data_IF_562635850990
#
_entry.id   IF_562635850990
#
_cell.length_a   1.000
_cell.length_b   1.000
_cell.length_c   1.000
_cell.angle_alpha   90.00
_cell.angle_beta   90.00
_cell.angle_gamma   90.00
#
_symmetry.space_group_name_H-M   'P 1'
#
loop_
_entity.id
_entity.type
_entity.pdbx_description
1 polymer ?
#
# COMPACT_ATOMS: atom_id res chain seq x y z
N UNK A 1 -10.06 34.13 -5.60
CA UNK A 1 -9.72 33.20 -3.88
C UNK A 1 -10.00 31.97 -4.63
N UNK A 2 -11.09 31.13 -5.28
CA UNK A 2 -11.37 29.99 -5.50
C UNK A 2 -10.47 28.79 -6.20
N UNK A 3 -9.35 30.06 -7.41
CA UNK A 3 -7.99 29.37 -8.00
C UNK A 3 -6.88 28.96 -7.08
N UNK A 4 -6.95 29.93 -5.83
CA UNK A 4 -5.40 29.56 -5.43
C UNK A 4 -6.02 28.39 -4.25
N UNK A 5 -7.14 28.12 -3.71
CA UNK A 5 -7.77 27.14 -3.37
C UNK A 5 -7.51 25.74 -4.01
N UNK A 6 -7.86 25.80 -5.27
CA UNK A 6 -7.60 24.70 -6.17
C UNK A 6 -6.50 24.46 -6.32
N UNK A 7 -5.54 25.45 -6.28
CA UNK A 7 -3.94 25.26 -6.99
C UNK A 7 -3.38 24.78 -5.83
N UNK A 8 -3.59 24.62 -4.11
CA UNK A 8 -3.47 24.51 -2.92
C UNK A 8 -3.61 23.07 -3.03
N UNK A 9 -4.85 22.74 -3.06
CA UNK A 9 -5.68 21.80 -3.20
C UNK A 9 -5.20 20.50 -4.10
N UNK A 10 -4.90 20.71 -4.75
CA UNK A 10 -4.03 19.86 -5.86
C UNK A 10 -2.78 19.68 -5.63
N UNK A 11 -1.87 21.02 -5.15
CA UNK A 11 -0.69 20.55 -4.57
C UNK A 11 -0.41 19.38 -3.70
N UNK A 12 -1.72 19.95 -2.28
CA UNK A 12 -1.53 19.04 -1.30
C UNK A 12 -1.51 17.16 -2.17
N UNK A 13 -2.84 17.30 -2.92
CA UNK A 13 -3.01 15.68 -3.81
C UNK A 13 -2.13 14.94 -4.50
N UNK A 14 -1.23 16.27 -5.14
CA UNK A 14 0.25 15.47 -5.79
C UNK A 14 1.27 14.99 -4.80
N UNK A 15 1.23 16.02 -3.35
CA UNK A 15 2.04 15.05 -2.11
C UNK A 15 1.61 14.07 -1.53
N UNK A 16 0.13 13.98 -1.66
CA UNK A 16 -0.08 12.91 -0.53
C UNK A 16 0.06 11.31 -1.12
N UNK A 17 -0.37 11.69 -2.89
CA UNK A 17 -0.01 10.23 -3.99
C UNK A 17 1.01 10.14 -3.71
N UNK A 18 2.39 11.39 -3.91
CA UNK A 18 3.77 10.81 -3.54
C UNK A 18 3.88 10.02 -2.27
N UNK A 19 3.46 10.47 -1.36
CA UNK A 19 3.82 10.09 0.15
C UNK A 19 3.37 8.59 0.40
N UNK A 20 1.79 8.29 -0.61
CA UNK A 20 1.15 6.97 -0.37
C UNK A 20 1.90 5.95 -1.02
N UNK A 21 2.46 6.26 -2.76
CA UNK A 21 2.89 5.62 -3.00
C UNK A 21 4.71 5.19 -2.44
N UNK A 22 5.26 6.03 -1.60
CA UNK A 22 6.72 6.01 -0.90
C UNK A 22 6.17 4.97 0.23
N UNK A 23 5.25 5.11 0.53
CA UNK A 23 5.11 4.56 1.87
C UNK A 23 4.45 2.93 1.56
N UNK A 24 3.86 2.59 0.37
CA UNK A 24 3.38 1.34 0.20
C UNK A 24 4.62 0.66 -0.03
N UNK A 25 5.62 1.29 -1.11
CA UNK A 25 6.94 0.66 -1.77
C UNK A 25 7.68 0.15 -0.69
N UNK A 26 7.89 0.95 0.57
CA UNK A 26 8.47 0.81 1.86
C UNK A 26 7.38 -0.61 2.86
N UNK A 27 6.53 0.09 2.89
CA UNK A 27 5.77 -1.88 3.02
C UNK A 27 6.12 -3.04 2.61
N UNK A 28 5.54 -2.46 1.24
CA UNK A 28 6.05 -4.47 0.16
C UNK A 28 7.47 -4.42 1.08
N UNK A 29 8.72 -3.76 0.55
CA UNK A 29 9.71 -3.75 0.46
C UNK A 29 10.26 -4.27 2.23
N UNK A 30 9.57 -4.45 3.09
CA UNK A 30 9.67 -4.81 4.68
C UNK A 30 8.94 -6.02 4.52
N UNK A 31 7.97 -6.19 4.26
CA UNK A 31 7.07 -7.16 4.55
C UNK A 31 8.04 -8.15 3.88
N UNK A 32 8.40 -8.14 2.16
CA UNK A 32 9.22 -9.05 1.58
C UNK A 32 10.18 -9.62 2.14
N UNK A 33 11.32 -8.63 2.86
CA UNK A 33 11.96 -9.16 3.32
C UNK A 33 11.91 -9.95 4.56
N UNK A 34 11.03 -9.26 5.52
CA UNK A 34 10.20 -10.34 6.74
C UNK A 34 10.10 -11.61 6.40
N UNK A 35 9.05 -11.85 5.47
CA UNK A 35 8.95 -13.10 4.65
C UNK A 35 9.61 -14.11 4.03
N UNK A 36 10.61 -13.64 3.11
CA UNK A 36 11.51 -14.23 2.62
C UNK A 36 12.79 -14.25 4.09
N UNK A 37 13.09 -13.65 4.96
CA UNK A 37 14.07 -14.34 5.83
C UNK A 37 13.18 -15.63 6.44
N UNK A 38 11.88 -14.96 6.98
CA UNK A 38 10.87 -16.79 7.81
C UNK A 38 10.76 -17.70 6.75
N UNK A 39 10.70 -17.60 5.81
CA UNK A 39 10.61 -18.70 4.43
C UNK A 39 11.78 -19.33 4.44
N UNK A 40 12.82 -18.86 4.39
CA UNK A 40 14.52 -19.31 4.69
C UNK A 40 14.86 -19.95 5.51
N UNK A 41 14.76 -19.60 7.10
CA UNK A 41 15.02 -19.53 8.19
C UNK A 41 14.53 -21.18 8.74
N UNK A 42 13.34 -21.31 8.46
CA UNK A 42 12.63 -22.70 9.01
C UNK A 42 13.40 -23.73 8.42
N UNK A 43 13.72 -24.77 9.50
CA UNK A 43 14.17 -25.95 9.34
C UNK A 43 13.54 -27.05 10.70
N UNK A 44 13.10 -27.93 9.41
CA UNK A 44 12.94 -28.20 8.04
C UNK A 44 11.95 -27.38 7.15
N UNK A 45 12.38 -27.10 6.16
CA UNK A 45 12.14 -26.77 5.20
C UNK A 45 10.69 -27.51 4.37
N UNK A 46 9.48 -26.70 4.37
CA UNK A 46 8.59 -26.87 4.03
C UNK A 46 8.50 -28.20 2.41
N UNK A 47 9.39 -28.03 1.64
CA UNK A 47 9.67 -28.94 0.33
C UNK A 47 10.40 -30.41 1.39
N UNK A 48 11.16 -30.40 2.10
CA UNK A 48 11.94 -31.04 2.96
C UNK A 48 10.61 -31.95 3.46
N UNK A 49 9.95 -31.82 4.22
CA UNK A 49 8.94 -32.09 4.75
C UNK A 49 7.62 -32.92 3.83
N UNK A 50 7.31 -32.61 2.41
CA UNK A 50 6.83 -32.61 1.74
C UNK A 50 7.75 -34.39 1.00
N UNK A 51 8.73 -33.75 0.94
CA UNK A 51 9.67 -35.16 -0.05
C UNK A 51 9.71 -36.25 0.44
N UNK A 52 9.77 -35.82 2.17
CA UNK A 52 9.95 -36.80 3.10
C UNK A 52 8.68 -38.08 3.04
N UNK A 53 7.65 -37.25 2.84
CA UNK A 53 6.46 -38.28 2.50
C UNK A 53 6.23 -39.35 0.94
N UNK A 54 7.03 -38.37 0.29
CA UNK A 54 7.11 -39.37 -0.96
C UNK A 54 8.59 -40.24 -1.36
N UNK A 55 9.92 -39.72 -0.68
CA UNK A 55 10.95 -40.51 -0.38
C UNK A 55 10.76 -41.37 0.64
N UNK A 56 10.48 -41.20 1.79
CA UNK A 56 10.68 -41.97 3.21
C UNK A 56 11.95 -41.72 3.95
N UNK A 57 12.58 -40.51 3.36
CA UNK A 57 13.50 -40.39 4.27
C UNK A 57 13.11 -39.02 5.38
N UNK A 58 14.16 -38.90 6.47
CA UNK A 58 14.02 -37.93 7.40
C UNK A 58 14.20 -36.39 6.64
N UNK A 59 12.90 -35.38 7.31
CA UNK A 59 13.05 -34.68 6.69
C UNK A 59 14.35 -33.68 6.91
N UNK A 60 15.09 -34.09 7.80
CA UNK A 60 16.16 -33.16 7.93
C UNK A 60 17.40 -33.76 7.27
N UNK A 61 17.36 -34.66 6.85
CA UNK A 61 18.48 -35.28 5.53
C UNK A 61 18.46 -34.63 4.13
N UNK A 62 16.75 -34.51 3.99
CA UNK A 62 16.49 -33.83 2.56
C UNK A 62 16.54 -32.50 2.70
N UNK A 63 16.77 -31.23 4.11
CA UNK A 63 16.49 -30.33 4.14
C UNK A 63 18.19 -30.02 4.18
N UNK A 64 19.00 -30.56 4.17
CA UNK A 64 20.37 -30.83 4.01
C UNK A 64 20.78 -30.24 2.76
N UNK A 65 20.42 -31.23 1.29
CA UNK A 65 21.12 -30.82 0.53
C UNK A 65 19.98 -31.02 -0.58
N UNK A 66 18.65 -31.99 -0.75
CA UNK A 66 17.99 -32.04 -1.79
C UNK A 66 16.89 -30.62 -2.05
N UNK A 67 16.72 -30.07 -1.00
CA UNK A 67 15.92 -28.86 -0.68
C UNK A 67 16.15 -27.72 -0.90
N UNK A 68 17.50 -27.18 -1.13
CA UNK A 68 18.48 -26.30 -1.55
C UNK A 68 18.62 -26.29 -3.06
N UNK A 69 19.22 -27.43 -3.36
CA UNK A 69 18.99 -27.74 -4.81
C UNK A 69 18.17 -27.66 -5.64
N UNK A 70 16.97 -28.18 -4.87
CA UNK A 70 15.55 -27.96 -5.79
C UNK A 70 15.05 -26.75 -5.96
N UNK A 71 15.23 -26.04 -4.99
CA UNK A 71 14.79 -24.64 -4.93
C UNK A 71 15.88 -23.27 -5.99
N UNK A 72 17.14 -24.31 -5.59
CA UNK A 72 18.11 -23.04 -6.90
C UNK A 72 17.25 -23.79 -8.13
N UNK A 73 17.50 -25.22 -8.49
CA UNK A 73 16.83 -25.19 -10.02
C UNK A 73 15.90 -24.53 -10.55
N UNK A 74 14.47 -24.51 -9.36
CA UNK A 74 13.06 -23.91 -10.04
C UNK A 74 13.64 -22.95 -9.74
N UNK A 75 14.38 -22.08 -9.62
CA UNK A 75 14.91 -20.40 -9.54
C UNK A 75 15.03 -20.10 -10.57
N UNK A 76 16.32 -20.85 -11.20
CA UNK A 76 17.16 -20.46 -11.95
C UNK A 76 16.20 -20.80 -13.64
N UNK A 77 15.06 -21.53 -13.48
CA UNK A 77 14.21 -22.18 -14.54
C UNK A 77 13.23 -20.53 -14.57
N UNK A 78 12.43 -20.26 -13.56
CA UNK A 78 11.80 -19.77 -13.60
C UNK A 78 12.44 -18.14 -14.03
N UNK A 79 13.44 -17.96 -13.47
CA UNK A 79 14.40 -16.73 -13.64
C UNK A 79 14.66 -16.58 -15.60
N UNK A 80 15.41 -17.87 -15.71
CA UNK A 80 15.74 -17.66 -16.99
C UNK A 80 14.38 -17.64 -17.95
N UNK A 81 13.19 -18.25 -17.90
CA UNK A 81 11.37 -17.68 -18.40
C UNK A 81 11.16 -16.42 -18.33
N UNK A 82 11.60 -15.42 -17.35
CA UNK A 82 11.26 -14.33 -16.84
C UNK A 82 11.71 -13.40 -18.46
N UNK A 83 13.61 -13.76 -17.90
CA UNK A 83 14.57 -13.11 -18.73
C UNK A 83 13.98 -13.35 -20.76
N UNK A 84 13.88 -14.51 -20.80
CA UNK A 84 13.57 -14.46 -22.05
C UNK A 84 11.95 -14.01 -22.48
N UNK A 85 11.04 -14.32 -21.90
CA UNK A 85 9.70 -13.87 -22.03
C UNK A 85 9.86 -12.10 -22.53
N UNK A 86 10.71 -11.63 -21.36
CA UNK A 86 10.97 -9.91 -21.83
C UNK A 86 11.90 -9.81 -23.09
N UNK A 87 12.48 -10.99 -23.69
CA UNK A 87 13.69 -10.77 -24.51
C UNK A 87 12.66 -11.05 -25.65
N UNK A 88 11.72 -11.95 -26.08
CA UNK A 88 11.17 -12.13 -27.32
C UNK A 88 10.25 -11.13 -27.28
N UNK A 89 9.60 -10.34 -26.27
CA UNK A 89 8.56 -9.57 -26.08
C UNK A 89 9.06 -8.05 -26.71
N UNK A 90 10.46 -7.87 -26.82
CA UNK A 90 11.73 -7.15 -27.26
C UNK A 90 12.10 -7.16 -28.75
N UNK A 91 11.58 -8.51 -28.94
CA UNK A 91 12.36 -8.48 -30.69
C UNK A 91 13.32 -8.91 -30.57
N UNK A 92 14.20 -9.16 -29.32
CA UNK A 92 16.00 -9.66 -29.17
C UNK A 92 16.15 -10.76 -29.15
N UNK A 93 16.88 -11.34 -30.45
CA UNK A 93 16.84 -12.73 -30.00
C UNK A 93 18.49 -12.95 -29.15
N UNK A 94 18.17 -12.98 -27.77
CA UNK A 94 19.13 -13.36 -26.51
C UNK A 94 19.67 -14.38 -26.50
N UNK A 95 20.94 -14.47 -26.88
CA UNK A 95 21.61 -15.82 -27.38
C UNK A 95 21.47 -16.75 -25.86
N UNK A 96 21.05 -18.18 -26.16
CA UNK A 96 20.66 -18.96 -24.99
C UNK A 96 21.93 -19.07 -24.21
N UNK A 97 22.84 -19.33 -24.05
CA UNK A 97 24.10 -18.74 -23.51
C UNK A 97 23.89 -17.71 -22.64
N UNK A 98 23.51 -16.65 -22.97
CA UNK A 98 23.72 -15.41 -22.20
C UNK A 98 22.69 -15.17 -21.22
N UNK A 99 21.22 -15.60 -22.01
CA UNK A 99 20.01 -15.59 -21.08
C UNK A 99 20.80 -16.39 -19.33
N UNK A 100 20.91 -17.91 -20.51
CA UNK A 100 21.19 -18.67 -18.99
C UNK A 100 22.30 -18.16 -18.21
N UNK A 101 23.55 -17.68 -18.59
CA UNK A 101 24.20 -17.64 -17.62
C UNK A 101 23.92 -15.95 -16.72
N UNK A 102 22.97 -14.95 -17.19
CA UNK A 102 22.31 -14.20 -16.11
C UNK A 102 21.65 -14.48 -15.27
N UNK A 103 21.05 -16.10 -15.69
CA UNK A 103 19.71 -16.53 -14.96
C UNK A 103 20.13 -17.31 -13.94
N UNK A 104 21.64 -17.87 -13.91
CA UNK A 104 22.14 -18.36 -13.09
C UNK A 104 23.00 -17.61 -12.24
N UNK A 105 23.34 -16.55 -12.82
CA UNK A 105 24.57 -15.47 -12.16
C UNK A 105 23.21 -14.62 -10.88
N UNK A 106 22.36 -14.21 -11.65
CA UNK A 106 21.20 -13.43 -10.82
C UNK A 106 20.58 -14.53 -9.85
N UNK A 107 20.11 -15.51 -9.88
CA UNK A 107 19.45 -16.59 -9.10
C UNK A 107 20.83 -16.60 -7.82
N UNK A 108 22.19 -16.98 -8.18
CA UNK A 108 22.85 -16.94 -7.60
C UNK A 108 22.95 -15.84 -6.24
N UNK A 109 22.93 -14.40 -6.86
CA UNK A 109 23.26 -13.37 -6.33
C UNK A 109 21.91 -13.35 -5.39
N UNK A 110 20.95 -13.59 -5.55
CA UNK A 110 19.67 -13.90 -5.16
C UNK A 110 19.64 -14.38 -3.49
N UNK A 111 19.70 -15.54 -4.12
CA UNK A 111 20.24 -16.73 -2.79
C UNK A 111 21.70 -16.40 -1.76
N UNK A 112 22.66 -15.91 -2.27
CA UNK A 112 23.61 -15.22 -1.72
C UNK A 112 23.08 -14.09 -0.48
N UNK A 113 22.17 -13.70 -1.50
CA UNK A 113 21.83 -12.20 -0.54
C UNK A 113 20.97 -12.85 0.52
N UNK A 114 20.02 -13.24 0.17
CA UNK A 114 18.94 -14.27 1.35
C UNK A 114 19.81 -14.90 2.43
N UNK A 115 20.93 -15.37 2.03
CA UNK A 115 21.90 -16.26 2.84
C UNK A 115 22.72 -15.40 3.65
N UNK A 116 23.09 -14.29 3.27
CA UNK A 116 23.47 -12.80 4.00
C UNK A 116 22.57 -11.88 5.08
N UNK A 117 21.68 -12.55 4.82
CA UNK A 117 20.44 -11.68 5.51
C UNK A 117 20.15 -12.51 6.51
N UNK A 118 20.13 -13.92 6.39
CA UNK A 118 20.12 -14.95 7.51
C UNK A 118 21.21 -14.60 8.47
N UNK A 119 22.21 -15.12 7.78
CA UNK A 119 23.76 -14.75 8.21
C UNK A 119 23.66 -13.38 9.39
N UNK A 120 23.50 -12.90 8.74
CA UNK A 120 23.31 -10.72 9.53
C UNK A 120 22.45 -10.99 10.72
N UNK A 121 21.14 -11.54 10.57
CA UNK A 121 20.32 -11.30 11.38
C UNK A 121 19.16 -12.18 11.95
N UNK A 122 20.30 -13.44 12.64
CA UNK A 122 19.31 -14.96 12.72
C UNK A 122 18.19 -14.60 13.50
N UNK A 123 17.71 -13.85 14.53
CA UNK A 123 16.54 -13.27 15.24
C UNK A 123 15.16 -12.74 14.11
N UNK A 124 15.52 -12.80 13.14
CA UNK A 124 14.56 -12.00 11.96
C UNK A 124 14.64 -10.46 12.09
N UNK A 125 13.49 -9.78 11.52
CA UNK A 125 12.84 -8.71 11.39
C UNK A 125 11.73 -8.22 12.93
N UNK A 126 11.52 -8.33 14.18
CA UNK A 126 10.55 -8.28 14.58
C UNK A 126 10.05 -7.04 14.22
N UNK A 127 10.88 -5.47 14.31
CA UNK A 127 10.12 -4.69 13.70
C UNK A 127 9.19 -4.95 12.46
N UNK A 128 9.46 -5.99 11.10
CA UNK A 128 8.70 -5.76 9.66
C UNK A 128 7.30 -5.64 9.95
N UNK A 129 6.96 -6.32 11.22
CA UNK A 129 5.22 -6.19 11.19
C UNK A 129 4.67 -4.74 11.84
N UNK A 130 5.64 -4.25 12.81
CA UNK A 130 4.94 -2.61 13.06
C UNK A 130 4.99 -1.83 12.50
N UNK A 131 6.19 -1.89 11.76
CA UNK A 131 6.67 -0.98 10.38
C UNK A 131 5.61 -0.76 9.52
N UNK A 132 4.85 -1.88 9.15
CA UNK A 132 4.06 -2.23 7.54
C UNK A 132 3.02 -1.79 8.10
N UNK A 133 2.64 -2.17 9.39
CA UNK A 133 0.74 -1.94 9.95
C UNK A 133 0.96 -0.28 9.83
N UNK A 134 2.05 0.31 10.72
CA UNK A 134 2.16 1.87 10.29
C UNK A 134 1.95 2.70 8.93
N UNK A 135 2.88 2.02 8.14
CA UNK A 135 2.54 2.49 6.90
C UNK A 135 1.59 2.18 6.14
N UNK A 136 0.81 1.04 6.66
CA UNK A 136 -0.20 0.94 5.68
C UNK A 136 -1.75 1.91 6.68
N UNK A 137 -1.40 2.10 8.15
CA UNK A 137 -2.56 3.38 8.56
C UNK A 137 -2.40 4.33 8.11
N UNK A 138 -1.15 4.65 7.39
CA UNK A 138 -0.61 6.65 7.16
C UNK A 138 -1.13 6.30 5.41
N UNK A 139 -0.68 4.99 4.97
CA UNK A 139 -1.02 5.08 3.42
C UNK A 139 -2.77 4.78 2.99
N UNK A 140 -3.49 3.60 3.75
CA UNK A 140 -4.70 3.52 3.91
C UNK A 140 -5.64 5.46 4.02
N UNK A 141 -5.40 5.88 5.95
CA UNK A 141 -5.38 7.36 5.81
C UNK A 141 -5.15 8.06 4.63
N UNK A 142 -4.60 8.87 4.04
CA UNK A 142 -4.14 9.68 3.03
C UNK A 142 -5.07 8.94 2.11
N UNK A 143 -5.16 7.52 1.22
CA UNK A 143 -5.76 6.97 0.35
C UNK A 143 -7.36 7.60 0.23
N UNK A 144 -7.72 7.61 1.32
CA UNK A 144 -9.26 8.26 1.73
C UNK A 144 -9.50 9.17 2.06
N UNK A 145 -8.23 10.57 2.31
CA UNK A 145 -8.40 11.59 1.62
C UNK A 145 -8.24 12.39 0.43
N UNK A 146 -7.53 11.25 -0.13
CA UNK A 146 -7.25 11.13 -2.11
C UNK A 146 -8.65 10.83 -2.66
N UNK A 147 -9.07 9.85 -2.25
CA UNK A 147 -10.55 9.37 -2.54
C UNK A 147 -11.33 10.68 -2.82
N UNK A 148 -11.43 11.21 -1.12
CA UNK A 148 -12.48 12.91 -1.62
C UNK A 148 -12.09 13.77 -2.72
N UNK A 149 -10.63 13.70 -2.78
CA UNK A 149 -10.29 15.18 -4.06
C UNK A 149 -10.88 14.35 -5.40
N UNK A 150 -10.53 13.09 -5.48
CA UNK A 150 -11.52 12.50 -6.86
C UNK A 150 -12.89 12.17 -7.01
N UNK A 151 -13.29 13.16 -6.18
CA UNK A 151 -15.05 12.91 -5.93
C UNK A 151 -15.78 11.47 -6.40
N UNK A 152 -15.42 10.50 -6.16
CA UNK A 152 -14.96 8.94 -6.49
C UNK A 152 -16.42 8.75 -5.44
N UNK A 153 -17.20 9.57 -4.81
CA UNK A 153 -18.31 9.38 -4.12
C UNK A 153 -19.16 8.91 -4.55
N UNK A 154 -19.24 7.42 -4.53
CA UNK A 154 -20.68 6.45 -4.85
C UNK A 154 -21.93 6.44 -4.32
N UNK A 155 -21.67 7.27 -3.09
CA UNK A 155 -23.26 7.31 -2.20
C UNK A 155 -23.60 8.72 -2.60
N UNK A 156 -22.87 9.66 -2.98
CA UNK A 156 -23.53 10.68 -3.62
C UNK A 156 -24.96 10.81 -4.32
N UNK A 157 -24.43 10.20 -5.90
CA UNK A 157 -24.99 10.07 -7.00
C UNK A 157 -26.22 9.01 -6.82
N UNK A 158 -26.31 8.27 -5.55
CA UNK A 158 -27.52 7.05 -5.43
C UNK A 158 -29.23 7.99 -4.53
N UNK A 159 -28.64 9.44 -3.91
CA UNK A 159 -29.02 10.39 -3.73
C UNK A 159 -29.70 11.45 -4.55
N UNK A 160 -29.26 11.68 -5.69
CA UNK A 160 -29.44 12.19 -7.05
C UNK A 160 -30.66 11.92 -7.35
N UNK A 161 -30.65 10.48 -7.15
CA UNK A 161 -31.70 9.61 -8.06
C UNK A 161 -32.97 9.39 -7.39
N UNK A 162 -33.33 9.83 -6.05
CA UNK A 162 -34.39 9.86 -5.36
C UNK A 162 -35.26 11.54 -4.75
N UNK A 163 -33.99 12.18 -5.30
CA UNK A 163 -34.39 14.00 -5.35
C UNK A 163 -35.22 14.70 -6.09
N UNK A 164 -36.16 15.08 -6.19
CA UNK A 164 -36.45 16.45 -7.85
C UNK A 164 -35.25 17.65 -7.73
N UNK A 165 -35.06 17.55 -9.01
CA UNK A 165 -34.03 17.99 -9.98
C UNK A 165 -33.50 19.59 -9.29
N UNK A 166 -34.47 20.13 -8.48
CA UNK A 166 -34.60 21.46 -7.93
C UNK A 166 -34.09 21.63 -6.51
N UNK A 167 -33.91 20.32 -5.49
CA UNK A 167 -33.76 20.73 -4.60
C UNK A 167 -31.89 19.96 -4.42
N UNK A 168 -31.72 18.93 -5.78
CA UNK A 168 -30.14 18.47 -5.57
C UNK A 168 -29.06 19.10 -5.26
N UNK A 169 -28.76 20.89 -5.35
CA UNK A 169 -27.65 21.11 -5.03
C UNK A 169 -27.92 21.72 -3.48
N UNK A 170 -29.18 22.06 -2.81
CA UNK A 170 -29.43 22.21 -1.35
C UNK A 170 -29.11 20.66 -0.74
N UNK A 171 -29.49 19.63 -1.32
CA UNK A 171 -29.20 18.74 0.02
C UNK A 171 -27.87 18.24 -0.79
N UNK A 172 -27.16 17.82 -1.32
CA UNK A 172 -25.83 17.57 -1.86
C UNK A 172 -24.96 18.63 -0.88
N UNK A 173 -25.40 20.24 -0.55
CA UNK A 173 -24.67 21.18 0.31
C UNK A 173 -24.67 20.83 1.60
N UNK A 174 -25.67 20.66 1.94
CA UNK A 174 -26.25 19.78 2.87
C UNK A 174 -25.28 19.00 3.60
N UNK A 175 -25.76 17.69 2.64
CA UNK A 175 -24.65 15.98 2.84
C UNK A 175 -23.28 16.32 2.71
N UNK A 176 -22.76 16.88 2.31
CA UNK A 176 -21.66 17.64 2.53
C UNK A 176 -20.65 18.41 4.06
N UNK A 177 -22.13 19.33 4.04
CA UNK A 177 -21.64 19.85 5.68
C UNK A 177 -21.70 18.61 6.50
N UNK A 178 -22.48 18.19 6.70
CA UNK A 178 -23.13 16.68 7.69
C UNK A 178 -21.77 15.66 7.81
N UNK A 179 -21.43 15.41 6.24
CA UNK A 179 -20.11 14.66 6.26
C UNK A 179 -18.78 15.24 6.68
N UNK A 180 -18.72 16.89 6.44
CA UNK A 180 -17.42 17.49 6.56
C UNK A 180 -17.26 17.48 8.10
N UNK A 181 -18.63 17.75 8.67
CA UNK A 181 -18.71 18.49 9.85
C UNK A 181 -18.77 16.75 10.93
N UNK A 182 -18.65 15.72 10.32
CA UNK A 182 -18.74 14.49 11.14
C UNK A 182 -16.84 13.85 11.34
N UNK A 183 -16.76 14.37 10.20
CA UNK A 183 -14.90 14.20 9.79
C UNK A 183 -13.99 15.04 10.38
N UNK A 184 -14.41 16.61 10.69
CA UNK A 184 -13.89 17.50 11.59
C UNK A 184 -13.80 16.85 12.95
N UNK A 185 -14.96 16.67 13.53
CA UNK A 185 -15.00 15.92 14.73
C UNK A 185 -14.67 14.58 15.15
N UNK A 186 -13.98 13.78 14.15
CA UNK A 186 -13.13 13.44 14.24
C UNK A 186 -11.68 13.44 14.04
N UNK A 187 -11.40 14.31 12.85
CA UNK A 187 -10.20 15.44 13.21
C UNK A 187 -9.50 15.87 14.74
N UNK A 188 -10.71 15.89 15.27
CA UNK A 188 -10.41 16.48 16.83
C UNK A 188 -10.48 15.64 17.43
N UNK A 189 -11.09 14.48 17.73
CA UNK A 189 -10.97 13.23 18.84
C UNK A 189 -9.42 12.83 18.33
N UNK A 190 -9.20 12.88 16.73
CA UNK A 190 -7.98 12.08 16.76
C UNK A 190 -6.51 12.68 17.02
N UNK A 191 -6.77 14.56 17.31
CA UNK A 191 -5.63 15.05 18.01
C UNK A 191 -5.47 15.35 19.25
N UNK A 192 -7.19 15.24 19.71
CA UNK A 192 -6.73 14.38 21.33
C UNK A 192 -6.29 13.21 21.58
N UNK A 193 -6.34 12.38 20.74
CA UNK A 193 -5.17 11.01 20.63
C UNK A 193 -4.23 11.04 21.07
N UNK A 194 -3.52 11.58 19.97
CA UNK A 194 -2.45 12.12 19.52
C UNK A 194 -1.55 12.63 20.87
N UNK A 195 -2.49 14.17 21.31
CA UNK A 195 -2.46 14.37 22.36
C UNK A 195 -1.58 13.30 23.86
N UNK A 196 -2.77 12.55 23.65
CA UNK A 196 -2.64 11.60 24.97
C UNK A 196 -1.46 10.89 24.83
N UNK A 197 -0.66 10.12 23.77
CA UNK A 197 0.23 9.25 22.99
C UNK A 197 1.03 10.36 23.34
N UNK A 198 1.23 11.54 23.40
CA UNK A 198 2.60 12.25 23.55
C UNK A 198 2.62 12.76 24.82
N UNK A 199 1.89 12.72 26.07
CA UNK A 199 1.78 12.68 27.32
C UNK A 199 2.60 11.80 27.56
N UNK A 200 1.79 10.45 27.18
CA UNK A 200 2.29 8.88 27.71
C UNK A 200 4.00 9.13 27.43
N UNK A 201 4.49 9.17 25.96
CA UNK A 201 5.91 9.40 25.85
C UNK A 201 6.43 10.43 26.11
N UNK A 202 6.03 10.93 26.76
CA UNK A 202 7.22 12.34 28.00
C UNK A 202 7.02 11.78 29.60
N UNK A 203 5.87 11.19 29.79
CA UNK A 203 5.75 10.57 31.19
C UNK A 203 6.24 9.18 31.45
N UNK A 204 6.54 7.78 30.58
CA UNK A 204 6.43 6.97 30.20
C UNK A 204 7.52 6.65 29.34
N UNK A 205 8.41 7.05 28.60
CA UNK A 205 9.50 6.66 27.65
C UNK A 205 8.56 5.09 26.46
N UNK A 206 9.14 4.19 27.45
CA UNK A 206 9.16 2.86 27.17
C UNK A 206 7.56 2.60 26.75
N UNK A 207 6.39 2.95 27.37
CA UNK A 207 5.20 2.96 26.73
C UNK A 207 4.63 3.58 25.57
N UNK A 208 5.41 4.93 25.59
CA UNK A 208 5.01 5.32 24.43
C UNK A 208 5.93 5.29 22.86
N UNK A 209 6.46 4.17 22.97
CA UNK A 209 7.57 3.36 21.76
C UNK A 209 6.29 2.29 21.27
N UNK A 210 6.56 1.82 19.94
CA UNK A 210 6.30 1.08 19.58
C UNK A 210 6.78 0.04 19.77
N UNK A 211 6.94 -1.05 19.97
CA UNK A 211 7.34 -2.75 20.14
C UNK A 211 8.66 -2.48 18.89
N UNK A 212 9.41 -3.14 19.40
CA UNK A 212 10.88 -3.35 18.66
C UNK A 212 11.27 -1.95 17.62
N UNK A 213 10.41 -0.79 17.58
CA UNK A 213 10.77 0.03 16.72
C UNK A 213 10.98 1.47 17.91
N UNK A 214 11.94 2.01 17.75
CA UNK A 214 12.03 3.39 18.55
C UNK A 214 11.33 4.73 17.71
N UNK A 215 10.34 4.46 17.37
CA UNK A 215 9.62 5.56 16.42
C UNK A 215 7.90 5.84 18.05
N UNK A 216 7.91 6.68 18.27
CA UNK A 216 7.17 7.16 18.87
C UNK A 216 6.15 6.88 18.39
N UNK A 217 4.72 6.72 18.75
CA UNK A 217 3.51 6.09 18.59
C UNK A 217 2.61 7.41 18.32
N UNK A 218 2.37 8.26 19.03
CA UNK A 218 1.87 9.83 18.42
C UNK A 218 2.26 9.89 16.71
N UNK A 219 3.33 10.11 16.48
CA UNK A 219 3.56 10.38 14.81
C UNK A 219 2.86 9.34 13.83
N UNK A 220 2.70 8.33 14.62
CA UNK A 220 2.18 6.80 13.37
C UNK A 220 0.62 7.31 13.83
N UNK A 221 0.14 7.99 14.75
CA UNK A 221 -1.43 8.10 14.69
C UNK A 221 -1.77 10.16 14.26
N UNK A 222 -0.52 10.84 14.12
CA UNK A 222 -0.81 11.94 13.69
C UNK A 222 -2.04 12.07 12.37
N UNK A 223 -1.69 10.68 11.47
CA UNK A 223 -2.25 11.08 10.35
C UNK A 223 -3.93 10.72 10.52
N UNK A 224 -4.35 10.54 11.48
CA UNK A 224 -5.50 10.44 11.51
C UNK A 224 -6.25 11.78 12.05
N UNK A 225 -5.72 12.75 12.71
CA UNK A 225 -6.12 14.09 12.71
C UNK A 225 -6.07 14.65 11.33
N UNK A 226 -4.99 14.41 11.38
CA UNK A 226 -4.95 14.85 9.07
C UNK A 226 -5.50 14.40 8.20
N UNK A 227 -5.54 13.48 8.12
CA UNK A 227 -6.68 12.67 6.85
C UNK A 227 -8.19 12.90 7.34
N UNK A 228 -8.49 13.01 8.32
CA UNK A 228 -9.85 13.44 8.68
C UNK A 228 -9.68 15.16 8.81
N UNK A 229 -8.84 15.09 9.27
CA UNK A 229 -8.86 17.47 8.68
C UNK A 229 -9.15 17.68 7.21
N UNK A 230 -8.21 16.63 6.66
CA UNK A 230 -8.52 17.75 5.23
C UNK A 230 -9.66 16.83 4.65
N UNK A 231 -10.04 15.60 4.51
CA UNK A 231 -11.96 15.66 4.08
C UNK A 231 -12.38 16.03 4.94
N UNK A 232 -12.64 16.58 5.98
CA UNK A 232 -13.23 17.37 6.45
C UNK A 232 -12.80 18.88 5.92
N UNK A 233 -12.08 19.54 5.88
CA UNK A 233 -11.88 20.67 5.35
C UNK A 233 -12.52 20.63 3.93
N UNK A 234 -12.40 19.50 3.03
CA UNK A 234 -12.62 19.49 1.22
C UNK A 234 -14.46 19.53 1.20
N UNK A 235 -14.61 18.69 2.44
CA UNK A 235 -16.63 18.89 1.93
C UNK A 235 -17.07 19.98 2.67
N UNK A 236 -16.14 20.88 3.71
CA UNK A 236 -16.58 22.05 4.49
C UNK A 236 -16.91 23.14 2.83
N UNK A 237 -15.50 23.03 2.27
CA UNK A 237 -14.90 23.51 0.94
C UNK A 237 -15.87 23.66 -0.43
N UNK A 238 -16.14 22.77 -0.68
CA UNK A 238 -17.13 22.02 -1.18
C UNK A 238 -18.68 22.50 -1.44
N UNK A 239 -18.87 22.62 -0.23
CA UNK A 239 -20.28 23.06 0.86
C UNK A 239 -20.76 24.01 -0.29
N UNK A 240 -19.64 25.43 0.64
CA UNK A 240 -20.09 26.47 0.55
C UNK A 240 -19.58 27.00 -0.80
N UNK A 241 -19.06 26.17 -2.11
CA UNK A 241 -18.61 26.32 -3.19
C UNK A 241 -17.33 26.80 -3.48
N UNK A 242 -16.58 26.50 -2.75
CA UNK A 242 -14.93 27.22 -2.51
C UNK A 242 -13.90 26.50 -3.41
N UNK A 243 -14.50 24.88 -3.53
CA UNK A 243 -13.75 24.41 -4.38
C UNK A 243 -14.06 23.64 -5.41
N UNK A 244 -13.40 23.40 -6.63
CA UNK A 244 -14.15 22.48 -7.62
C UNK A 244 -14.53 21.08 -7.57
N UNK A 245 -15.46 20.58 -8.20
CA UNK A 245 -15.90 19.41 -8.10
C UNK A 245 -14.62 19.10 -9.15
N UNK A 246 -13.56 18.18 -8.74
CA UNK A 246 -12.76 17.94 -9.99
C UNK A 246 -13.15 16.49 -10.58
N UNK A 247 -14.27 16.07 -11.60
CA UNK A 247 -14.77 14.93 -12.13
C UNK A 247 -13.37 14.56 -12.89
N UNK A 248 -13.18 13.48 -12.45
CA UNK A 248 -12.10 12.88 -13.64
C UNK A 248 -12.63 12.59 -15.22
N UNK A 249 -11.71 12.97 -15.72
CA UNK A 249 -11.79 13.27 -17.16
C UNK A 249 -11.64 11.69 -17.68
N UNK A 250 -12.57 11.03 -17.66
CA UNK A 250 -12.47 9.60 -17.95
C UNK A 250 -13.56 8.77 -17.92
N UNK A 251 -14.95 9.13 -18.39
CA UNK A 251 -16.17 8.91 -18.68
C UNK A 251 -16.51 9.16 -19.84
N UNK A 252 -16.43 10.16 -20.69
CA UNK A 252 -16.63 10.10 -22.11
C UNK A 252 -16.77 8.63 -22.37
N UNK A 253 -18.24 8.11 -22.18
CA UNK A 253 -18.77 7.17 -22.65
C UNK A 253 -18.70 7.42 -24.31
N UNK A 254 -18.14 6.60 -24.98
CA UNK A 254 -18.79 7.15 -26.88
C UNK A 254 -20.11 7.11 -26.54
N UNK A 255 -20.74 7.89 -27.10
CA UNK A 255 -22.23 8.06 -27.71
C UNK A 255 -22.73 7.00 -27.72
N UNK A 256 -23.37 6.16 -27.38
CA UNK A 256 -23.87 4.10 -27.77
C UNK A 256 -24.81 5.32 -28.85
N UNK A 257 -24.90 4.51 -30.17
CA UNK A 257 -25.09 4.70 -31.36
C UNK A 257 -26.89 4.88 -31.42
N UNK A 258 -27.12 6.09 -31.51
CA UNK A 258 -28.84 5.59 -31.58
C UNK A 258 -29.07 4.63 -32.85
N UNK A 259 -29.56 3.22 -32.32
CA UNK A 259 -30.12 2.56 -33.26
C UNK A 259 -31.57 2.35 -32.73
N UNK A 260 -32.33 2.84 -33.75
CA UNK A 260 -33.42 3.21 -33.98
C UNK A 260 -34.49 4.19 -34.59
N UNK A 261 -33.94 4.77 -35.94
CA UNK A 261 -35.00 5.96 -36.08
C UNK A 261 -35.16 5.32 -37.68
N UNK A 262 -36.46 4.22 -37.46
CA UNK A 262 -37.46 3.66 -38.09
C UNK A 262 -38.74 4.12 -37.95
#
# INVERSE_FOLDING_TARGET
MRAKLDRLDAAIFSFEKKLVGALTLLMASVVFVDVAHRVFSRRPGRLATLLSGWIGESPESLDTFAAPAITFVVFVILVFGAIRGRAEAKGENAARGKAFVLSVGLTAILAASVQALIYLRPEGFVFAPYLALSALLWSGLIGASMATYSTKHLALEMGEKLWPKSLQPSVRSFAQLVAGGFALVLAVLGAMSVADHFQVWTTSPEAGLIPSVDLPKWLVFLVVPYAFGMIGLRFVARAFGLLTIHTPLGEGMPAEPQEGAK
#
